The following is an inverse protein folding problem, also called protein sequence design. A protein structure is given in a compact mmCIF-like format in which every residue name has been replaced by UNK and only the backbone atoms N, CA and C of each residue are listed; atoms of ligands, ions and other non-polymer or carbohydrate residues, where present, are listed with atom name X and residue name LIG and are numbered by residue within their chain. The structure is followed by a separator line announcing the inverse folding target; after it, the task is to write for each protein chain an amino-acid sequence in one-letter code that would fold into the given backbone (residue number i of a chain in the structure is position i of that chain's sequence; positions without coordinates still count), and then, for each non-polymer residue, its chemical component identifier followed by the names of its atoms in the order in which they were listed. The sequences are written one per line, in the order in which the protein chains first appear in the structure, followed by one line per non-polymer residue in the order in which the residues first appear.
data_IF_973879950004
#
_entry.id   IF_973879950004
#
_cell.length_a   1.000
_cell.length_b   1.000
_cell.length_c   1.000
_cell.angle_alpha   90.00
_cell.angle_beta   90.00
_cell.angle_gamma   90.00
#
_symmetry.space_group_name_H-M   'P 1'
#
loop_
_entity.id
_entity.type
_entity.pdbx_description
1 polymer ?
#
# COMPACT_ATOMS: atom_id res chain seq x y z
N UNK A 1 -6.95 -19.17 -25.50
CA UNK A 1 -5.88 -19.97 -24.22
C UNK A 1 -6.12 -19.07 -23.04
N UNK A 2 -6.99 -19.32 -22.04
CA UNK A 2 -6.78 -18.81 -20.59
C UNK A 2 -5.54 -19.13 -20.14
N UNK A 3 -4.59 -18.46 -19.91
CA UNK A 3 -3.28 -18.60 -19.54
C UNK A 3 -3.62 -19.00 -17.81
N UNK A 4 -3.38 -20.37 -17.17
CA UNK A 4 -3.28 -20.55 -15.87
C UNK A 4 -2.08 -20.37 -15.68
N UNK A 5 -2.20 -19.18 -14.66
CA UNK A 5 -0.99 -19.28 -14.07
C UNK A 5 -0.77 -19.72 -12.34
N UNK A 6 -0.06 -20.46 -13.12
CA UNK A 6 0.60 -21.30 -12.26
C UNK A 6 0.61 -21.21 -10.77
N UNK A 7 1.32 -20.22 -10.43
CA UNK A 7 1.56 -19.60 -9.35
C UNK A 7 0.22 -19.08 -8.35
N UNK A 8 -0.65 -19.18 -8.81
CA UNK A 8 -2.18 -18.61 -8.65
C UNK A 8 -3.13 -19.72 -8.30
N UNK A 9 -2.38 -21.24 -8.71
CA UNK A 9 -2.98 -22.49 -8.49
C UNK A 9 -2.08 -23.19 -8.07
N UNK A 10 -0.83 -22.89 -7.73
CA UNK A 10 0.12 -24.16 -7.20
C UNK A 10 0.83 -23.46 -6.22
N UNK A 11 0.39 -23.24 -4.78
CA UNK A 11 0.85 -22.94 -3.80
C UNK A 11 0.80 -23.78 -2.11
N UNK A 12 1.64 -23.76 -1.75
CA UNK A 12 1.60 -24.16 -0.22
C UNK A 12 0.91 -22.80 0.64
N UNK A 13 -0.45 -23.19 1.37
CA UNK A 13 -1.02 -22.26 1.95
C UNK A 13 -0.07 -22.58 3.88
N UNK A 14 -0.10 -21.05 4.29
CA UNK A 14 0.48 -20.80 5.56
C UNK A 14 -1.30 -20.35 6.33
N UNK A 15 -1.54 -21.05 7.11
CA UNK A 15 -2.07 -20.65 8.54
C UNK A 15 -2.09 -20.61 9.36
N UNK A 16 -1.29 -19.71 10.31
CA UNK A 16 -0.06 -19.48 11.46
C UNK A 16 -0.83 -17.93 11.95
N UNK A 17 -1.60 -18.14 13.16
CA UNK A 17 -2.11 -17.19 13.98
C UNK A 17 -0.75 -16.24 14.42
N UNK A 18 0.14 -17.06 14.91
CA UNK A 18 1.36 -15.94 15.90
C UNK A 18 1.94 -15.12 14.75
N UNK A 19 1.91 -15.18 13.16
CA UNK A 19 2.18 -14.58 12.73
C UNK A 19 1.71 -12.96 12.18
N UNK A 20 0.64 -12.78 13.13
CA UNK A 20 -0.07 -11.41 13.05
C UNK A 20 1.38 -10.81 13.96
N UNK A 21 0.92 -9.44 12.71
CA UNK A 21 1.19 -7.88 13.28
C UNK A 21 1.07 -8.20 14.82
N UNK A 22 -0.08 -8.20 15.43
CA UNK A 22 -0.44 -7.99 16.68
C UNK A 22 0.67 -9.14 17.72
N UNK A 23 0.66 -10.37 17.27
CA UNK A 23 1.32 -11.14 18.11
C UNK A 23 3.07 -10.85 18.55
N UNK A 24 2.80 -9.99 19.77
CA UNK A 24 4.25 -10.41 20.91
C UNK A 24 4.51 -10.98 21.44
N UNK A 25 6.05 -11.12 21.62
CA UNK A 25 6.49 -12.52 22.59
C UNK A 25 7.60 -11.83 22.89
N UNK A 26 8.01 -12.84 23.60
CA UNK A 26 9.35 -12.80 24.53
C UNK A 26 10.69 -12.94 24.31
N UNK A 27 11.75 -12.59 23.76
CA UNK A 27 12.75 -13.24 22.99
C UNK A 27 13.15 -14.71 22.52
N UNK A 28 12.68 -15.55 23.99
CA UNK A 28 13.47 -16.63 24.22
C UNK A 28 12.70 -17.59 23.71
N UNK A 29 11.08 -16.93 23.15
CA UNK A 29 9.83 -17.72 22.88
C UNK A 29 9.64 -17.53 21.20
N UNK A 30 10.83 -17.37 20.52
CA UNK A 30 10.85 -16.00 19.69
C UNK A 30 10.90 -17.44 17.88
N UNK A 31 10.19 -17.63 17.20
CA UNK A 31 10.11 -18.62 15.99
C UNK A 31 11.06 -17.82 14.64
N UNK A 32 11.08 -18.19 13.91
CA UNK A 32 11.50 -18.36 12.66
C UNK A 32 11.26 -19.13 11.26
N UNK A 33 11.47 -18.82 10.01
CA UNK A 33 11.33 -18.95 8.78
C UNK A 33 12.29 -19.50 8.27
N UNK A 34 13.13 -20.10 8.62
CA UNK A 34 14.64 -20.66 7.81
C UNK A 34 14.05 -22.30 7.73
N UNK A 35 14.40 -22.58 7.07
CA UNK A 35 14.05 -23.82 6.03
C UNK A 35 12.39 -24.47 6.14
N UNK A 36 11.30 -23.22 6.75
CA UNK A 36 10.25 -23.17 6.97
C UNK A 36 9.77 -22.48 5.41
N UNK A 37 10.10 -21.46 5.30
CA UNK A 37 9.69 -20.60 3.93
C UNK A 37 10.87 -21.12 3.24
N UNK A 38 10.67 -21.54 1.88
CA UNK A 38 11.93 -21.44 0.75
C UNK A 38 11.45 -20.93 -0.71
N UNK A 39 12.63 -20.48 -1.33
CA UNK A 39 12.53 -20.20 -2.51
C UNK A 39 11.84 -21.16 -3.43
N UNK A 40 11.70 -22.57 -3.41
CA UNK A 40 11.18 -23.18 -3.82
C UNK A 40 9.62 -23.40 -4.55
N UNK A 41 8.99 -22.52 -3.25
CA UNK A 41 7.51 -22.58 -3.61
C UNK A 41 6.99 -21.71 -3.63
N UNK A 42 5.63 -21.09 -3.95
CA UNK A 42 4.82 -20.14 -3.67
C UNK A 42 4.24 -20.41 -2.45
N UNK A 43 4.35 -19.20 -1.33
CA UNK A 43 3.04 -19.31 -0.39
C UNK A 43 1.82 -18.02 -0.09
N UNK A 44 0.90 -18.62 -0.24
CA UNK A 44 -0.33 -18.24 0.60
C UNK A 44 -0.44 -17.86 1.97
N UNK A 45 -0.69 -16.60 2.39
CA UNK A 45 -0.88 -16.51 3.96
C UNK A 45 -2.56 -16.49 4.16
N UNK A 46 -2.95 -17.05 4.89
CA UNK A 46 -4.56 -17.71 5.20
C UNK A 46 -4.96 -17.71 6.90
N UNK A 47 -5.97 -17.11 7.38
CA UNK A 47 -6.52 -17.48 8.52
C UNK A 47 -6.59 -16.12 9.36
N UNK A 48 -6.71 -16.32 10.89
CA UNK A 48 -6.81 -15.09 11.35
C UNK A 48 -5.29 -14.21 12.12
N UNK A 49 -3.92 -14.77 11.21
CA UNK A 49 -2.65 -14.79 11.71
C UNK A 49 -2.96 -13.54 10.84
N UNK A 50 -3.68 -13.10 9.46
CA UNK A 50 -2.95 -12.10 8.47
C UNK A 50 -3.28 -12.94 7.24
N UNK A 51 -3.65 -12.25 6.13
CA UNK A 51 -3.85 -12.68 4.87
C UNK A 51 -2.91 -11.99 3.86
N UNK A 52 -1.89 -10.84 4.54
CA UNK A 52 -0.85 -10.40 3.67
C UNK A 52 0.34 -9.93 4.46
N UNK A 53 1.43 -10.35 3.70
CA UNK A 53 2.35 -9.34 4.35
C UNK A 53 2.28 -7.59 4.28
N UNK A 54 2.79 -6.98 5.74
CA UNK A 54 2.53 -5.44 6.06
C UNK A 54 3.28 -5.03 4.90
N UNK A 55 2.93 -3.70 4.33
CA UNK A 55 3.76 -2.53 3.79
C UNK A 55 4.58 -1.64 4.45
N UNK A 56 3.85 -1.64 5.75
CA UNK A 56 4.00 -0.93 7.26
C UNK A 56 5.43 -1.45 8.25
N UNK A 57 6.79 -0.81 8.49
CA UNK A 57 7.62 -1.94 9.65
C UNK A 57 6.73 -2.70 11.00
N UNK A 58 6.67 -3.53 10.87
CA UNK A 58 6.13 -3.79 12.37
C UNK A 58 7.47 -3.84 13.90
N UNK A 59 7.07 -3.36 14.87
CA UNK A 59 7.80 -3.36 16.20
C UNK A 59 8.76 -4.75 16.28
N UNK A 60 9.83 -4.42 16.94
CA UNK A 60 10.53 -5.49 17.30
C UNK A 60 9.95 -6.35 18.16
N UNK A 61 9.84 -7.72 17.97
CA UNK A 61 9.46 -8.71 19.20
C UNK A 61 7.75 -8.79 18.81
N UNK A 62 7.33 -8.54 17.24
CA UNK A 62 5.81 -8.94 16.92
C UNK A 62 5.96 -10.23 15.95
N UNK A 63 5.06 -10.77 15.68
CA UNK A 63 4.82 -12.01 14.63
C UNK A 63 5.20 -13.21 15.34
N UNK A 64 5.35 -13.20 16.49
CA UNK A 64 5.86 -14.04 17.20
C UNK A 64 7.56 -14.54 16.74
N UNK A 65 8.20 -13.49 16.49
CA UNK A 65 9.39 -13.81 16.93
C UNK A 65 10.63 -12.27 16.54
N UNK A 66 11.58 -12.26 16.95
CA UNK A 66 12.87 -11.29 17.30
C UNK A 66 13.12 -10.57 16.07
N UNK A 67 12.94 -10.50 15.18
CA UNK A 67 13.23 -9.97 13.66
C UNK A 67 12.24 -9.99 13.12
N UNK A 68 10.97 -9.30 12.92
CA UNK A 68 10.08 -9.01 12.17
C UNK A 68 10.09 -8.97 10.82
N UNK A 69 9.81 -9.65 9.41
CA UNK A 69 10.23 -9.31 8.35
C UNK A 69 8.57 -8.50 7.43
N UNK A 70 8.60 -7.58 6.80
CA UNK A 70 7.54 -6.71 6.30
C UNK A 70 8.28 -6.56 4.57
N UNK A 71 7.10 -5.82 3.72
CA UNK A 71 7.83 -5.55 2.62
C UNK A 71 7.90 -4.08 1.82
N UNK A 72 8.86 -3.48 1.59
CA UNK A 72 9.10 -2.24 1.02
C UNK A 72 8.37 -2.38 -0.20
N UNK A 73 7.41 -1.04 -0.48
CA UNK A 73 6.98 -1.20 -1.91
C UNK A 73 5.14 -1.74 -1.67
N UNK A 74 4.39 -1.49 -2.50
CA UNK A 74 3.10 -1.77 -2.79
C UNK A 74 2.83 -3.46 -3.16
N UNK A 75 2.16 -3.77 -2.68
CA UNK A 75 0.83 -5.05 -3.10
C UNK A 75 0.71 -4.78 -4.57
N UNK A 76 1.33 -5.69 -5.72
CA UNK A 76 0.90 -5.45 -6.95
C UNK A 76 -0.42 -5.12 -7.43
N UNK A 77 -0.81 -4.19 -8.35
CA UNK A 77 -1.90 -4.07 -9.11
C UNK A 77 -2.50 -5.71 -9.97
N UNK A 78 -3.32 -6.26 -10.63
CA UNK A 78 -3.30 -7.62 -11.30
C UNK A 78 -2.67 -7.68 -12.47
N UNK A 79 -2.18 -6.14 -13.13
CA UNK A 79 -1.96 -6.02 -14.26
C UNK A 79 -0.31 -5.91 -14.24
N UNK A 80 0.49 -5.84 -13.20
CA UNK A 80 1.58 -5.41 -13.44
C UNK A 80 2.02 -6.72 -13.08
N UNK A 81 1.67 -8.20 -12.57
CA UNK A 81 2.13 -9.28 -12.80
C UNK A 81 2.73 -9.78 -11.81
N UNK A 82 4.39 -10.60 -12.12
CA UNK A 82 4.73 -10.85 -10.86
C UNK A 82 5.70 -9.37 -10.78
N UNK A 83 5.78 -9.58 -9.39
CA UNK A 83 6.78 -8.15 -9.13
C UNK A 83 7.48 -8.83 -7.86
N UNK A 84 9.52 -8.06 -8.11
CA UNK A 84 9.92 -8.30 -6.83
C UNK A 84 10.01 -7.13 -6.07
N UNK A 85 9.88 -6.71 -4.81
CA UNK A 85 9.58 -6.13 -3.72
C UNK A 85 11.25 -6.38 -2.26
N UNK A 86 11.63 -5.58 -2.06
CA UNK A 86 12.86 -5.58 -0.76
C UNK A 86 12.15 -5.79 0.31
N UNK A 87 12.62 -7.13 0.95
CA UNK A 87 11.98 -7.64 2.20
C UNK A 87 13.05 -7.21 3.08
N UNK A 88 12.01 -6.52 4.05
CA UNK A 88 12.82 -6.12 5.12
C UNK A 88 12.46 -6.62 6.46
N UNK A 89 13.75 -7.12 7.48
CA UNK A 89 13.30 -7.27 8.48
C UNK A 89 14.00 -6.18 9.63
N UNK A 90 12.95 -5.69 10.39
CA UNK A 90 13.53 -5.13 11.64
C UNK A 90 14.34 -5.61 12.58
N UNK A 91 15.34 -5.04 13.39
CA UNK A 91 16.24 -5.82 14.29
C UNK A 91 16.50 -4.31 14.98
N UNK A 92 15.87 -4.27 16.47
CA UNK A 92 16.09 -3.05 17.76
C UNK A 92 14.96 -1.96 16.80
N UNK A 93 15.86 -0.80 16.68
CA UNK A 93 15.03 0.05 16.02
C UNK A 93 15.41 0.33 14.29
N UNK A 94 16.06 -0.05 13.80
CA UNK A 94 16.19 -0.27 12.51
C UNK A 94 15.32 -1.11 11.79
N UNK A 95 14.03 -0.25 11.11
CA UNK A 95 13.13 -0.87 10.32
C UNK A 95 13.45 -2.12 9.41
N UNK A 96 14.86 -1.83 9.14
CA UNK A 96 15.35 -3.07 7.55
C UNK A 96 16.62 -3.17 7.80
N UNK A 97 17.18 -3.96 8.94
CA UNK A 97 18.14 -3.90 9.32
C UNK A 97 18.98 -5.26 8.51
N UNK A 98 18.36 -5.97 8.43
CA UNK A 98 18.18 -7.04 7.11
C UNK A 98 17.53 -7.10 6.33
N UNK A 99 18.11 -6.18 4.95
CA UNK A 99 17.36 -5.58 3.77
C UNK A 99 17.48 -5.87 2.69
N UNK A 100 18.83 -6.97 2.56
CA UNK A 100 19.37 -7.98 0.98
C UNK A 100 18.26 -8.69 0.42
N UNK A 101 17.18 -8.96 0.94
CA UNK A 101 16.51 -9.82 0.94
C UNK A 101 15.30 -9.26 -0.48
N UNK A 102 15.01 -10.12 -1.02
CA UNK A 102 14.08 -10.07 -2.75
C UNK A 102 13.01 -11.22 -2.13
N UNK A 103 11.84 -10.71 -2.58
CA UNK A 103 10.65 -11.38 -2.82
C UNK A 103 9.97 -11.31 -3.83
N UNK A 104 9.14 -12.35 -4.36
CA UNK A 104 8.69 -12.52 -5.35
C UNK A 104 6.77 -11.99 -5.29
N UNK A 105 6.35 -11.39 -5.33
CA UNK A 105 4.72 -11.30 -5.28
C UNK A 105 3.77 -11.16 -6.61
N UNK A 106 2.75 -11.76 -6.66
CA UNK A 106 1.82 -12.04 -7.37
C UNK A 106 0.30 -12.16 -6.70
N UNK A 107 -0.43 -10.40 -7.77
CA UNK A 107 -1.83 -10.74 -7.11
C UNK A 107 -2.82 -11.37 -8.07
N UNK A 108 -2.96 -12.52 -7.90
CA UNK A 108 -4.43 -13.57 -8.02
C UNK A 108 -5.81 -12.68 -8.32
N UNK A 109 -5.83 -11.33 -7.82
CA UNK A 109 -7.08 -10.89 -7.75
C UNK A 109 -7.68 -11.02 -6.23
N UNK A 110 -8.20 -12.09 -5.76
CA UNK A 110 -8.46 -11.96 -4.35
C UNK A 110 -7.46 -12.41 -3.53
N UNK A 111 -6.66 -12.46 -3.51
CA UNK A 111 -5.28 -12.68 -2.56
C UNK A 111 -4.04 -12.46 -3.30
N UNK A 112 -3.03 -12.69 -2.46
CA UNK A 112 -1.84 -12.71 -3.05
C UNK A 112 -0.58 -13.51 -3.02
N UNK A 113 -0.01 -14.10 -3.54
CA UNK A 113 0.55 -15.15 -3.25
C UNK A 113 2.41 -14.74 -3.21
N UNK A 114 3.29 -15.26 -2.49
CA UNK A 114 4.66 -14.85 -2.33
C UNK A 114 5.70 -15.73 -2.52
N UNK A 115 6.64 -15.36 -3.36
CA UNK A 115 7.52 -16.70 -3.44
C UNK A 115 8.96 -16.07 -2.05
N UNK A 116 9.21 -16.31 -1.00
CA UNK A 116 9.86 -15.77 -0.02
C UNK A 116 11.47 -16.21 -0.56
N UNK A 117 12.87 -15.72 0.07
CA UNK A 117 14.10 -16.46 -0.31
C UNK A 117 14.66 -17.40 0.90
N UNK A 118 14.99 -18.18 0.32
CA UNK A 118 16.32 -19.40 1.33
C UNK A 118 16.60 -18.46 2.31
N UNK A 119 16.28 -18.52 3.85
CA UNK A 119 16.88 -17.46 4.92
C UNK A 119 17.90 -18.72 5.66
N UNK A 120 19.14 -17.63 5.92
CA UNK A 120 20.07 -18.30 6.72
C UNK A 120 20.23 -18.43 8.54
N UNK A 121 19.32 -17.34 8.85
CA UNK A 121 19.42 -16.57 10.28
C UNK A 121 17.88 -17.25 10.96
N UNK A 122 17.97 -18.02 12.08
CA UNK A 122 16.80 -18.23 12.71
C UNK A 122 16.23 -17.08 13.93
N UNK A 123 15.97 -16.43 13.29
CA UNK A 123 15.38 -15.63 14.42
C UNK A 123 14.36 -14.04 13.43
N UNK A 124 15.01 -14.24 11.84
CA UNK A 124 13.92 -13.68 10.73
C UNK A 124 12.32 -14.59 10.55
N UNK A 125 11.41 -13.68 10.82
CA UNK A 125 9.80 -14.15 10.05
C UNK A 125 9.41 -13.43 9.47
N UNK A 126 8.37 -13.79 8.36
CA UNK A 126 7.49 -12.96 7.71
C UNK A 126 6.23 -12.51 8.76
N UNK A 127 6.06 -11.20 8.91
CA UNK A 127 4.80 -10.99 9.57
C UNK A 127 3.76 -11.08 8.74
N UNK A 128 2.59 -10.70 8.93
CA UNK A 128 1.01 -11.12 8.47
C UNK A 128 0.12 -9.97 9.37
N UNK A 129 -0.59 -8.92 8.37
CA UNK A 129 -1.75 -8.21 8.84
C UNK A 129 -3.41 -8.64 8.19
N UNK A 130 -4.31 -8.56 8.84
CA UNK A 130 -5.42 -8.92 8.18
C UNK A 130 -5.61 -7.51 7.19
N UNK A 131 -5.43 -8.03 6.05
CA UNK A 131 -6.77 -6.76 5.10
C UNK A 131 -7.99 -6.51 4.51
N UNK A 132 -8.62 -5.66 4.84
CA UNK A 132 -9.64 -5.45 3.59
C UNK A 132 -9.93 -6.18 2.26
N UNK A 133 -11.02 -7.17 1.55
CA UNK A 133 -10.90 -7.16 0.45
C UNK A 133 -10.68 -6.17 -0.67
N UNK A 134 -11.30 -5.17 -0.22
CA UNK A 134 -11.15 -3.88 -1.12
C UNK A 134 -9.43 -3.94 -1.80
N UNK A 135 -8.57 -3.98 -0.25
CA UNK A 135 -6.88 -3.53 -0.84
C UNK A 135 -6.42 -4.84 -1.28
N UNK A 136 -6.84 -5.58 -1.77
CA UNK A 136 -6.54 -6.76 -2.93
C UNK A 136 -6.75 -5.86 -4.46
N UNK A 137 -7.64 -5.05 -4.67
CA UNK A 137 -7.97 -4.69 -5.94
C UNK A 137 -7.14 -3.44 -5.90
N UNK A 138 -5.89 -3.50 -5.81
CA UNK A 138 -5.43 -2.05 -6.35
C UNK A 138 -5.26 -1.77 -7.51
N UNK A 139 -5.57 -0.88 -7.79
CA UNK A 139 -5.74 -0.08 -9.54
C UNK A 139 -4.57 0.26 -10.45
N UNK A 140 -3.17 0.76 -9.33
CA UNK A 140 -2.01 0.55 -10.06
C UNK A 140 -1.24 1.63 -10.04
N UNK A 141 -1.72 2.63 -9.19
CA UNK A 141 -1.27 4.10 -8.93
C UNK A 141 0.33 3.70 -8.59
N UNK A 142 0.46 3.28 -8.50
CA UNK A 142 1.85 3.12 -7.48
C UNK A 142 3.01 2.60 -8.60
N UNK A 143 2.17 2.24 -9.85
CA UNK A 143 3.19 1.55 -10.96
C UNK A 143 2.87 2.32 -12.06
N UNK A 144 4.25 3.37 -12.63
CA UNK A 144 3.86 4.12 -13.81
C UNK A 144 3.73 3.36 -15.11
N UNK A 145 3.84 1.83 -15.01
CA UNK A 145 3.59 1.10 -16.06
C UNK A 145 1.84 1.36 -16.50
N UNK A 146 1.16 0.89 -15.15
CA UNK A 146 -0.21 0.78 -15.40
C UNK A 146 -0.97 2.01 -15.65
N UNK A 147 -0.58 2.98 -14.38
CA UNK A 147 -1.15 4.42 -14.57
C UNK A 147 0.28 5.59 -15.25
N UNK A 148 0.32 5.72 -16.28
CA UNK A 148 1.64 6.71 -16.85
C UNK A 148 1.41 7.70 -16.08
N UNK A 149 2.58 8.76 -16.44
CA UNK A 149 2.54 10.14 -15.24
C UNK A 149 1.90 10.86 -16.13
N UNK A 150 1.45 11.03 -17.41
CA UNK A 150 0.55 12.40 -17.52
C UNK A 150 -0.85 11.78 -16.97
N UNK A 151 -1.18 10.96 -16.26
CA UNK A 151 -2.35 10.38 -15.56
C UNK A 151 -2.25 11.11 -14.28
N UNK A 152 -1.20 11.28 -13.95
CA UNK A 152 -0.88 12.06 -12.32
C UNK A 152 -0.73 13.86 -12.53
N UNK A 153 -1.88 14.67 -11.79
CA UNK A 153 -1.70 16.04 -11.94
C UNK A 153 -1.70 16.49 -10.79
N UNK A 154 -1.53 17.53 -10.46
CA UNK A 154 -1.56 18.73 -9.25
C UNK A 154 -2.58 19.80 -9.39
N UNK A 155 -2.53 20.71 -8.87
CA UNK A 155 -2.85 22.21 -8.58
C UNK A 155 -1.54 22.87 -8.69
N UNK A 156 -0.34 22.38 -8.19
CA UNK A 156 1.11 23.19 -8.08
C UNK A 156 2.37 21.97 -7.54
N UNK A 157 3.25 22.31 -7.66
CA UNK A 157 4.68 21.69 -7.18
C UNK A 157 5.49 22.59 -6.17
N UNK A 158 5.83 22.01 -5.35
CA UNK A 158 7.19 22.98 -4.76
C UNK A 158 8.58 22.67 -5.78
N UNK A 159 9.07 23.98 -5.55
CA UNK A 159 10.47 23.76 -5.84
C UNK A 159 11.35 23.44 -7.36
N UNK A 160 11.26 21.84 -6.98
CA UNK A 160 11.83 20.93 -7.86
C UNK A 160 10.78 19.62 -8.85
N UNK A 161 11.37 19.38 -9.95
CA UNK A 161 10.49 18.35 -10.21
C UNK A 161 10.37 16.94 -9.69
N UNK A 162 11.34 17.07 -8.84
CA UNK A 162 11.07 15.90 -7.62
C UNK A 162 9.80 15.57 -6.64
N UNK A 163 8.95 16.95 -6.80
CA UNK A 163 7.67 17.36 -6.07
C UNK A 163 6.62 17.15 -6.88
N UNK A 164 6.60 16.83 -7.84
CA UNK A 164 5.58 16.83 -9.16
C UNK A 164 4.65 15.48 -8.65
N UNK A 165 3.39 15.60 -9.69
CA UNK A 165 2.22 14.92 -9.05
C UNK A 165 2.38 13.29 -9.38
N UNK A 166 3.49 13.07 -10.37
CA UNK A 166 4.27 12.02 -10.83
C UNK A 166 5.01 11.05 -9.72
N UNK A 167 5.75 11.66 -8.76
CA UNK A 167 5.91 11.39 -7.37
C UNK A 167 5.25 11.01 -6.40
N UNK A 168 4.29 11.39 -6.19
CA UNK A 168 2.81 11.48 -5.31
C UNK A 168 2.48 9.98 -5.48
N UNK A 169 2.79 9.06 -5.81
CA UNK A 169 2.41 7.59 -6.22
C UNK A 169 3.22 6.84 -4.59
N UNK A 170 2.53 5.90 -4.25
CA UNK A 170 2.60 5.00 -2.91
C UNK A 170 3.92 4.46 -3.70
N UNK A 171 4.96 4.75 -2.63
CA UNK A 171 6.42 3.76 -2.18
C UNK A 171 7.22 4.52 -3.46
N UNK A 172 7.15 5.38 -4.15
CA UNK A 172 8.02 5.94 -4.85
C UNK A 172 9.08 6.69 -3.87
N UNK A 173 10.40 6.46 -4.57
CA UNK A 173 11.73 6.85 -4.23
C UNK A 173 12.57 7.15 -5.14
N UNK A 174 12.05 7.62 -6.21
CA UNK A 174 12.59 8.50 -7.38
C UNK A 174 12.64 10.06 -6.88
N UNK A 175 11.43 10.33 -6.43
CA UNK A 175 11.36 11.74 -6.07
C UNK A 175 10.70 11.60 -4.60
N UNK A 176 10.24 12.69 -4.11
CA UNK A 176 10.08 12.84 -2.52
C UNK A 176 8.36 12.32 -2.29
N UNK A 177 7.56 12.29 -3.18
CA UNK A 177 6.26 12.81 -2.96
C UNK A 177 5.98 13.95 -3.95
N UNK A 178 4.30 14.43 -3.69
CA UNK A 178 3.56 15.32 -4.21
C UNK A 178 3.41 16.00 -3.45
N UNK A 179 4.00 17.64 -3.12
CA UNK A 179 4.24 18.31 -2.48
C UNK A 179 3.49 19.42 -3.47
N UNK A 180 2.71 20.27 -2.63
CA UNK A 180 2.46 21.86 -2.94
C UNK A 180 3.04 23.44 -3.25
N UNK A 181 3.13 23.99 -4.05
CA UNK A 181 4.00 25.07 -3.70
C UNK A 181 3.57 26.34 -2.66
N UNK A 182 2.04 26.12 -2.58
CA UNK A 182 1.87 27.02 -1.33
C UNK A 182 1.30 26.38 0.19
N UNK A 183 0.71 24.96 -0.04
CA UNK A 183 0.51 24.76 1.67
C UNK A 183 -0.92 24.85 2.03
N UNK A 184 -1.76 25.34 0.92
CA UNK A 184 -3.11 25.83 1.00
C UNK A 184 -4.04 24.67 1.00
N UNK A 185 -5.27 24.42 1.67
CA UNK A 185 -6.51 23.82 1.67
C UNK A 185 -7.49 23.77 0.61
N UNK A 186 -6.77 24.01 -0.39
CA UNK A 186 -6.90 24.68 -2.07
C UNK A 186 -6.56 23.74 -2.77
N UNK A 187 -5.37 23.00 -2.02
CA UNK A 187 -4.10 22.38 -2.68
C UNK A 187 -4.62 21.07 -3.06
N UNK A 188 -4.25 20.16 -4.42
CA UNK A 188 -4.63 18.93 -4.46
C UNK A 188 -3.80 17.94 -5.67
N UNK A 189 -4.05 16.79 -5.40
CA UNK A 189 -3.47 15.83 -5.96
C UNK A 189 -3.80 14.79 -6.91
N UNK A 190 -4.43 14.86 -8.05
CA UNK A 190 -5.40 14.17 -8.61
C UNK A 190 -4.99 13.07 -10.03
N UNK A 191 -5.26 11.98 -10.09
CA UNK A 191 -5.29 10.78 -11.06
C UNK A 191 -6.48 10.76 -11.85
N UNK A 192 -5.91 10.44 -12.75
CA UNK A 192 -6.65 9.80 -13.98
C UNK A 192 -6.56 8.18 -14.08
N UNK A 193 -7.54 7.64 -13.53
CA UNK A 193 -7.41 5.69 -13.73
C UNK A 193 -7.66 5.14 -15.16
N UNK A 194 -7.79 6.09 -16.15
CA UNK A 194 -7.98 6.14 -17.67
C UNK A 194 -9.02 5.35 -18.13
N UNK A 195 -10.09 5.07 -17.10
CA UNK A 195 -11.05 4.01 -16.94
C UNK A 195 -12.10 4.22 -15.85
N UNK A 196 -13.53 3.80 -15.95
CA UNK A 196 -14.06 3.88 -14.41
C UNK A 196 -13.98 2.90 -13.71
N UNK A 197 -13.31 3.03 -12.43
CA UNK A 197 -13.59 1.49 -11.45
C UNK A 197 -14.51 2.17 -10.24
N UNK A 198 -15.34 1.22 -9.93
CA UNK A 198 -15.97 1.00 -8.70
C UNK A 198 -14.67 1.55 -7.38
N UNK A 199 -14.40 2.21 -6.95
CA UNK A 199 -13.58 2.95 -6.20
C UNK A 199 -13.77 2.74 -4.80
N UNK A 200 -13.37 1.83 -4.08
CA UNK A 200 -13.52 1.27 -2.35
C UNK A 200 -12.57 2.02 -1.33
N UNK A 201 -11.41 1.80 -1.90
CA UNK A 201 -10.95 2.63 -0.79
C UNK A 201 -9.71 3.09 -1.39
N UNK A 202 -8.42 3.90 -0.76
CA UNK A 202 -7.44 5.16 -1.17
C UNK A 202 -6.30 4.78 0.42
N UNK A 203 -4.95 4.46 -0.37
CA UNK A 203 -3.93 4.94 0.74
C UNK A 203 -3.13 6.12 0.58
N UNK A 204 -2.84 6.35 1.37
CA UNK A 204 -1.87 7.71 1.42
C UNK A 204 -0.67 7.04 2.48
N UNK A 205 0.49 8.37 2.17
CA UNK A 205 1.79 8.28 3.14
C UNK A 205 2.53 9.25 2.07
N UNK A 206 3.17 9.89 3.59
CA UNK A 206 3.71 11.22 3.39
C UNK A 206 4.93 11.48 2.40
N UNK A 207 5.42 12.84 2.14
CA UNK A 207 6.74 12.71 2.03
C UNK A 207 8.44 12.27 2.22
N UNK A 208 9.28 12.33 1.55
CA UNK A 208 10.11 11.65 1.98
C UNK A 208 11.17 12.97 1.54
N UNK A 209 11.05 13.87 1.63
CA UNK A 209 11.88 15.22 1.14
C UNK A 209 13.30 15.51 2.09
N UNK A 210 12.90 15.77 3.82
CA UNK A 210 13.74 15.95 4.63
C UNK A 210 14.01 14.24 5.22
N UNK A 211 14.90 14.13 5.17
CA UNK A 211 15.59 12.73 5.71
C UNK A 211 15.31 12.88 7.88
N UNK A 212 15.66 14.09 8.03
CA UNK A 212 15.45 14.22 9.60
C UNK A 212 13.94 14.76 10.03
N UNK A 213 13.24 15.49 9.04
CA UNK A 213 11.88 15.83 9.67
C UNK A 213 11.08 15.09 8.66
N UNK A 214 9.92 13.89 8.25
CA UNK A 214 9.00 13.53 7.47
C UNK A 214 8.01 14.68 8.02
N UNK A 215 7.31 14.78 6.61
CA UNK A 215 6.43 15.92 6.52
C UNK A 215 5.13 14.82 5.92
N UNK A 216 4.10 14.76 6.61
CA UNK A 216 2.57 14.13 5.47
C UNK A 216 1.70 15.32 5.81
N UNK A 217 0.36 14.69 5.12
CA UNK A 217 -0.98 14.82 4.96
C UNK A 217 -1.94 14.27 6.40
N UNK A 218 -2.52 15.03 7.18
CA UNK A 218 -2.95 14.35 8.56
C UNK A 218 -4.39 14.08 8.36
N UNK A 219 -4.98 15.14 7.46
CA UNK A 219 -6.46 15.00 7.38
C UNK A 219 -6.63 15.56 5.83
N UNK A 220 -7.77 14.66 4.76
CA UNK A 220 -8.43 14.99 3.40
C UNK A 220 -9.34 14.62 2.95
N UNK A 221 -10.29 15.48 1.86
CA UNK A 221 -11.40 14.84 1.40
C UNK A 221 -10.62 14.46 -0.24
N UNK A 222 -11.76 13.84 -0.40
CA UNK A 222 -11.83 13.55 -1.81
C UNK A 222 -13.01 13.66 -2.70
N UNK A 223 -12.60 14.26 -3.73
CA UNK A 223 -13.34 14.60 -4.80
C UNK A 223 -13.10 13.71 -5.71
N UNK A 224 -14.32 13.37 -6.96
CA UNK A 224 -14.46 12.10 -7.45
C UNK A 224 -15.68 12.25 -9.13
N UNK A 225 -15.07 11.95 -10.13
CA UNK A 225 -15.65 12.16 -11.39
C UNK A 225 -15.38 10.95 -12.48
N UNK A 226 -15.85 11.19 -13.47
CA UNK A 226 -16.08 10.22 -14.62
C UNK A 226 -15.67 10.98 -15.84
N UNK A 227 -15.37 12.40 -16.09
CA UNK A 227 -15.56 13.10 -16.77
C UNK A 227 -14.80 14.43 -16.77
N UNK A 228 -13.86 14.35 -15.45
CA UNK A 228 -12.99 15.80 -15.04
C UNK A 228 -13.44 17.52 -14.68
N UNK A 229 -14.76 17.00 -15.11
CA UNK A 229 -15.35 18.48 -15.01
C UNK A 229 -16.56 18.59 -13.84
N UNK A 230 -17.25 17.38 -13.82
CA UNK A 230 -18.45 17.48 -13.06
C UNK A 230 -17.92 16.35 -11.53
N UNK A 231 -17.09 17.40 -10.83
CA UNK A 231 -16.52 16.90 -9.39
C UNK A 231 -17.39 16.74 -8.49
N UNK A 232 -17.41 15.67 -7.80
CA UNK A 232 -17.95 15.83 -6.80
C UNK A 232 -17.47 14.89 -5.24
N UNK A 233 -17.59 16.00 -4.44
CA UNK A 233 -16.86 15.40 -2.79
C UNK A 233 -17.47 14.00 -2.55
N UNK A 234 -16.74 13.63 -2.30
CA UNK A 234 -17.05 12.00 -1.31
C UNK A 234 -17.78 12.29 0.02
N UNK A 235 -18.90 11.52 -0.03
CA UNK A 235 -20.12 11.51 0.27
C UNK A 235 -20.07 10.00 1.49
N UNK A 236 -20.49 9.58 3.20
CA UNK A 236 -20.36 8.61 3.47
C UNK A 236 -21.69 7.98 3.26
N UNK A 237 -22.49 6.91 3.50
CA UNK A 237 -23.59 6.66 3.37
C UNK A 237 -24.92 7.35 3.79
N UNK A 238 -24.72 8.76 5.10
CA UNK A 238 -25.53 9.45 5.34
C UNK A 238 -25.41 10.83 4.13
N UNK A 239 -24.67 10.93 3.24
CA UNK A 239 -25.05 11.65 3.11
C UNK A 239 -23.96 13.35 3.08
N UNK A 240 -22.86 13.09 3.80
CA UNK A 240 -22.34 14.01 4.99
C UNK A 240 -21.01 13.76 4.23
N UNK A 241 -20.26 15.03 3.60
CA UNK A 241 -19.13 15.54 3.53
C UNK A 241 -18.08 14.44 4.39
N UNK A 242 -17.27 13.54 3.81
CA UNK A 242 -16.22 12.79 5.03
C UNK A 242 -15.25 13.53 4.49
N UNK A 243 -14.39 14.28 5.97
CA UNK A 243 -12.76 14.39 5.96
C UNK A 243 -11.99 13.33 6.71
N UNK A 244 -11.51 12.59 5.85
CA UNK A 244 -10.32 10.96 5.98
C UNK A 244 -9.14 12.30 6.96
N UNK A 245 -9.44 11.03 8.23
CA UNK A 245 -8.19 11.37 9.46
C UNK A 245 -7.12 10.18 9.39
N UNK A 246 -6.33 10.72 9.57
CA UNK A 246 -4.87 9.55 9.75
C UNK A 246 -5.01 8.89 10.96
N UNK A 247 -4.39 7.87 10.69
CA UNK A 247 -4.28 6.53 11.71
C UNK A 247 -2.94 6.81 11.95
N UNK A 248 -2.40 7.70 13.55
CA UNK A 248 -1.16 7.17 14.06
C UNK A 248 0.01 8.71 13.49
N UNK A 249 0.97 8.57 14.24
CA UNK A 249 1.77 9.98 14.18
C UNK A 249 3.31 9.56 13.07
N UNK A 250 3.22 8.99 12.42
CA UNK A 250 4.74 8.83 11.00
C UNK A 250 3.71 8.68 10.02
N UNK A 251 4.80 8.89 9.14
CA UNK A 251 4.52 9.09 7.48
C UNK A 251 4.47 8.07 6.41
N UNK A 252 3.99 6.86 7.18
CA UNK A 252 3.61 5.05 6.54
C UNK A 252 2.53 5.11 5.79
N UNK A 253 2.17 4.36 5.40
CA UNK A 253 0.89 3.89 4.70
C UNK A 253 -0.40 3.77 5.54
N UNK A 254 -1.10 4.90 5.21
CA UNK A 254 -2.44 4.85 6.09
C UNK A 254 -3.39 4.76 4.88
N UNK A 255 -5.02 3.48 5.62
CA UNK A 255 -5.60 3.17 4.19
C UNK A 255 -6.49 3.10 4.75
N UNK A 256 -7.59 3.88 3.90
CA UNK A 256 -8.96 4.46 4.50
C UNK A 256 -10.19 4.03 3.27
N UNK A 257 -11.21 3.23 4.01
CA UNK A 257 -12.05 2.40 3.26
C UNK A 257 -13.49 3.22 2.81
N UNK A 258 -13.71 3.35 2.02
CA UNK A 258 -14.89 4.32 1.47
C UNK A 258 -16.00 3.35 1.97
N UNK A 259 -17.16 3.52 3.12
CA UNK A 259 -17.82 3.44 3.55
C UNK A 259 -19.37 3.04 2.30
N UNK A 260 -18.92 3.78 1.57
CA UNK A 260 -19.48 3.24 -0.05
C UNK A 260 -19.40 3.74 -0.83
N UNK A 261 -19.16 2.36 -1.57
CA UNK A 261 -18.33 2.54 -3.05
C UNK A 261 -18.84 3.76 -3.92
N UNK A 262 -17.61 4.66 -4.92
CA UNK A 262 -17.82 5.08 -5.65
C UNK A 262 -17.58 4.68 -7.20
N UNK A 263 -18.37 5.15 -8.18
CA UNK A 263 -17.79 4.94 -9.81
C UNK A 263 -17.33 6.38 -10.33
N UNK A 264 -16.13 6.19 -10.46
CA UNK A 264 -14.76 6.82 -10.75
C UNK A 264 -14.34 7.06 -11.69
N UNK A 265 -13.07 7.45 -12.73
CA UNK A 265 -12.16 7.43 -13.37
C UNK A 265 -11.31 8.52 -12.80
N UNK A 266 -11.29 10.04 -12.40
CA UNK A 266 -10.50 10.85 -11.87
C UNK A 266 -11.07 10.60 -10.05
N UNK A 267 -9.87 10.51 -9.59
CA UNK A 267 -9.66 11.22 -8.35
C UNK A 267 -8.90 11.73 -7.38
N UNK A 268 -9.48 12.67 -6.91
CA UNK A 268 -8.23 14.17 -6.37
C UNK A 268 -8.70 13.94 -4.38
N UNK A 269 -7.28 13.90 -4.19
CA UNK A 269 -6.77 13.94 -2.95
C UNK A 269 -6.81 15.57 -2.59
N UNK A 270 -7.49 16.28 -1.46
CA UNK A 270 -7.37 17.17 -1.02
C UNK A 270 -6.51 17.61 0.50
N UNK A 271 -5.83 18.03 0.67
CA UNK A 271 -5.00 17.89 1.88
C UNK A 271 -6.07 18.93 2.57
N UNK A 272 -6.04 18.61 4.10
CA UNK A 272 -6.93 19.84 4.73
C UNK A 272 -6.13 20.08 6.20
N UNK A 273 -5.25 19.23 6.36
CA UNK A 273 -4.36 19.50 7.49
C UNK A 273 -3.23 18.37 7.42
N UNK A 274 -2.05 18.90 7.82
CA UNK A 274 -0.74 18.33 7.63
C UNK A 274 0.27 18.26 8.96
N UNK A 275 1.47 17.38 9.31
CA UNK A 275 2.45 17.73 10.18
C UNK A 275 3.46 18.09 9.59
N UNK A 276 4.07 19.16 9.46
CA UNK A 276 4.63 20.36 8.30
C UNK A 276 4.36 20.90 7.67
N UNK A 277 4.13 20.26 6.39
CA UNK A 277 4.05 20.15 4.98
C UNK A 277 2.75 19.39 4.51
N UNK A 278 2.17 19.70 3.50
CA UNK A 278 1.42 19.01 2.79
C UNK A 278 2.30 17.90 1.90
N UNK A 279 2.19 16.87 2.08
CA UNK A 279 2.74 15.87 0.92
C UNK A 279 1.90 14.40 1.56
N UNK A 280 1.52 14.06 -0.16
CA UNK A 280 1.03 13.02 -0.51
C UNK A 280 1.75 11.94 -1.46
N UNK A 281 2.00 10.95 -1.30
CA UNK A 281 2.23 9.64 -2.37
C UNK A 281 0.42 8.94 -1.82
N UNK A 282 -0.12 8.25 -3.26
CA UNK A 282 -1.25 7.85 -2.88
C UNK A 282 -1.53 6.18 -3.84
N UNK A 283 -2.14 5.72 -3.57
CA UNK A 283 -2.89 4.45 -3.94
C UNK A 283 -4.13 4.45 -4.32
N UNK A 284 -4.90 4.02 -4.93
CA UNK A 284 -6.21 3.92 -5.43
C UNK A 284 -6.64 2.42 -5.55
N UNK A 285 -7.69 1.80 -4.82
CA UNK A 285 -8.76 0.56 -4.84
C UNK A 285 -9.40 0.52 -5.24
N UNK A 286 -10.08 -0.31 -5.80
CA UNK A 286 -11.46 -0.63 -6.92
C UNK A 286 -11.30 -1.69 -7.69
N UNK A 287 -12.49 -1.90 -7.77
CA UNK A 287 -12.71 -2.39 -9.16
C UNK A 287 -12.75 -2.14 -10.70
N UNK A 288 -12.88 -2.70 -11.62
CA UNK A 288 -13.07 -2.34 -12.97
C UNK A 288 -14.80 -2.32 -12.70
N UNK A 289 -15.41 -1.19 -13.14
CA UNK A 289 -16.91 -0.96 -13.73
C UNK A 289 -16.95 -1.95 -13.93
N UNK A 290 -18.50 -2.87 -13.36
CA UNK A 290 -19.19 -4.22 -13.54
C UNK A 290 -18.60 -5.31 -13.17
N UNK A 291 -17.37 -5.12 -12.31
CA UNK A 291 -17.24 -6.41 -12.04
C UNK A 291 -17.17 -6.09 -10.09
N UNK A 292 -17.49 -7.34 -9.52
CA UNK A 292 -17.04 -6.93 -7.85
C UNK A 292 -16.29 -6.77 -7.57
N UNK A 293 -15.78 -6.50 -6.54
CA UNK A 293 -14.83 -5.39 -5.62
C UNK A 293 -13.83 -6.99 -4.87
N UNK A 294 -14.32 -8.01 -4.91
CA UNK A 294 -13.63 -9.30 -4.45
C UNK A 294 -13.21 -9.87 -6.30
N UNK A 295 -13.21 -9.42 -7.04
CA UNK A 295 -12.57 -9.70 -8.19
C UNK A 295 -12.18 -8.54 -9.10
N UNK A 296 -10.71 -8.22 -8.99
CA UNK A 296 -9.81 -7.53 -9.86
C UNK A 296 -9.55 -8.63 -10.49
#
# INVERSE_FOLDING_TARGET
MCLFLSECTSYKIIDDQTRSVSNKIESANALCDRRILTSEIWVRFTGSGGTAIPNNPPLAFHCGTNSPGWIRGAHPAVAEGVVKRQLCYRHNDNECHFGSYKISIRNCGSFFVYKPPDLTQCFLRLCTEILDECFYCSVGVSSPFVIPDNQMTASSRYKTEKHSAKYGRLFNESGYGWFPNKNEKTDWLQVDLGKDFQVCAVATQGGDYDKKHKEWTTAFKLLYSSDDKNQKTYKDGNCVDVEFQRVGKNHGVDRHLLSTPVVARYIRFHPTANDGWDSLRVEVYGAKQGKLITQC
#
